data_IF_895307039110
#
_entry.id   IF_895307039110
#
_cell.length_a   1.000
_cell.length_b   1.000
_cell.length_c   1.000
_cell.angle_alpha   90.00
_cell.angle_beta   90.00
_cell.angle_gamma   90.00
#
_symmetry.space_group_name_H-M   'P 1'
#
loop_
_entity.id
_entity.type
_entity.pdbx_description
1 polymer ?
#
# COMPACT_ATOMS: atom_id res chain seq x y z
N UNK A 1 26.30 9.59 45.31
CA UNK A 1 25.95 9.71 43.69
C UNK A 1 25.56 8.66 42.70
N UNK A 2 24.29 8.44 42.79
CA UNK A 2 24.02 7.02 42.11
C UNK A 2 23.40 7.15 40.52
N UNK A 3 23.85 6.25 39.71
CA UNK A 3 23.74 6.91 38.25
C UNK A 3 21.97 6.05 37.87
N UNK A 4 21.01 7.04 37.44
CA UNK A 4 20.39 6.60 36.86
C UNK A 4 20.32 5.39 36.27
N UNK A 5 19.68 4.16 36.84
CA UNK A 5 19.48 2.97 35.42
C UNK A 5 18.08 3.55 34.90
N UNK A 6 18.42 4.37 33.73
CA UNK A 6 17.36 4.57 32.70
C UNK A 6 16.61 2.87 32.01
N UNK A 7 15.57 2.86 32.90
CA UNK A 7 14.79 1.52 32.58
C UNK A 7 13.79 1.95 31.07
N UNK A 8 13.94 1.68 30.44
CA UNK A 8 13.53 1.79 29.08
C UNK A 8 11.80 1.07 29.08
N UNK A 9 11.39 1.63 29.55
CA UNK A 9 9.90 1.21 29.98
C UNK A 9 9.26 0.83 28.20
N UNK A 10 9.31 -0.19 27.66
CA UNK A 10 9.11 -0.94 26.84
C UNK A 10 7.62 -1.66 26.50
N UNK A 11 6.32 -0.54 26.30
CA UNK A 11 5.08 -0.74 26.85
C UNK A 11 4.95 -2.51 25.80
N UNK A 12 4.53 -3.44 26.75
CA UNK A 12 4.02 -4.77 26.04
C UNK A 12 3.33 -5.00 25.38
N UNK A 13 2.80 -6.13 24.92
CA UNK A 13 2.07 -6.28 23.67
C UNK A 13 0.43 -6.00 24.65
N UNK A 14 0.53 -6.02 25.56
CA UNK A 14 -1.23 -5.50 26.53
C UNK A 14 -1.28 -4.22 26.08
N UNK A 15 -0.28 -3.28 25.89
CA UNK A 15 -0.70 -1.86 25.80
C UNK A 15 -0.64 -1.75 23.92
N UNK A 16 -0.49 -2.65 23.10
CA UNK A 16 -0.67 -2.83 22.09
C UNK A 16 -1.85 -3.51 21.44
N UNK A 17 -2.61 -3.96 21.99
CA UNK A 17 -3.59 -4.57 22.20
C UNK A 17 -5.10 -3.50 22.73
N UNK A 18 -4.63 -2.61 23.80
CA UNK A 18 -5.40 -1.47 24.31
C UNK A 18 -5.86 -0.72 23.40
N UNK A 19 -4.68 -0.44 22.78
CA UNK A 19 -4.55 0.73 21.81
C UNK A 19 -5.47 0.08 20.42
N UNK A 20 -5.36 -0.73 19.78
CA UNK A 20 -5.91 -1.56 18.91
C UNK A 20 -7.96 -1.79 19.52
N UNK A 21 -7.85 -1.91 20.36
CA UNK A 21 -9.52 -1.75 21.38
C UNK A 21 -10.01 -0.38 21.01
N UNK A 22 -9.39 0.59 21.57
CA UNK A 22 -9.52 1.53 21.80
C UNK A 22 -9.95 2.49 20.21
N UNK A 23 -9.11 1.78 19.70
CA UNK A 23 -9.19 2.12 18.01
C UNK A 23 -11.00 1.79 17.44
N UNK A 24 -11.19 0.61 17.86
CA UNK A 24 -12.17 -0.33 17.26
C UNK A 24 -13.68 0.52 17.59
N UNK A 25 -13.53 0.72 19.23
CA UNK A 25 -14.90 1.59 19.99
C UNK A 25 -14.63 2.96 19.06
N UNK A 26 -13.88 3.50 18.76
CA UNK A 26 -14.05 4.61 18.25
C UNK A 26 -13.93 4.52 17.09
N UNK A 27 -13.84 3.71 16.03
CA UNK A 27 -14.81 3.35 14.74
C UNK A 27 -16.02 2.89 14.96
N UNK A 28 -16.94 2.13 16.06
CA UNK A 28 -18.20 1.52 16.42
C UNK A 28 -18.25 3.27 16.55
N UNK A 29 -18.28 3.99 17.33
CA UNK A 29 -18.51 5.39 17.54
C UNK A 29 -19.28 6.19 16.84
N UNK A 30 -17.90 6.16 15.67
CA UNK A 30 -17.92 6.74 14.45
C UNK A 30 -19.30 6.19 13.15
N UNK A 31 -19.76 4.82 13.29
CA UNK A 31 -20.45 4.47 12.34
C UNK A 31 -21.75 4.78 13.19
N UNK A 32 -22.13 4.81 14.34
CA UNK A 32 -23.53 4.98 14.71
C UNK A 32 -23.90 5.87 14.70
N UNK A 33 -22.54 7.41 14.92
CA UNK A 33 -23.20 8.46 15.24
C UNK A 33 -23.30 8.55 13.09
N UNK A 34 -22.94 8.00 12.18
CA UNK A 34 -22.67 8.11 10.54
C UNK A 34 -24.54 7.09 10.86
N UNK A 35 -24.54 6.72 11.18
CA UNK A 35 -25.76 5.48 10.79
C UNK A 35 -26.90 6.18 11.33
N UNK A 36 -27.06 7.22 12.30
CA UNK A 36 -28.14 8.15 13.30
C UNK A 36 -28.39 9.12 11.87
N UNK A 37 -27.52 9.61 10.70
CA UNK A 37 -27.84 10.35 9.91
C UNK A 37 -27.96 9.25 9.01
N UNK A 38 -28.27 8.35 8.51
CA UNK A 38 -28.41 7.50 7.70
C UNK A 38 -27.16 7.15 6.21
N UNK A 39 -25.81 7.54 6.98
CA UNK A 39 -24.65 7.29 6.11
C UNK A 39 -25.31 8.54 5.12
N UNK A 40 -25.49 9.92 5.40
CA UNK A 40 -26.03 10.49 4.84
C UNK A 40 -25.09 12.17 5.17
N UNK A 41 -25.53 13.12 4.47
CA UNK A 41 -25.14 14.28 5.10
C UNK A 41 -23.67 14.97 4.98
N UNK A 42 -23.04 16.08 5.83
CA UNK A 42 -21.83 16.41 5.39
C UNK A 42 -20.46 15.78 6.45
N UNK A 43 -21.42 14.97 7.81
CA UNK A 43 -20.27 14.07 8.83
C UNK A 43 -19.75 13.37 7.40
N UNK A 44 -20.86 12.00 6.89
CA UNK A 44 -20.80 11.23 6.12
C UNK A 44 -19.50 11.65 4.81
N UNK A 45 -20.28 12.78 4.25
CA UNK A 45 -19.31 13.36 2.99
C UNK A 45 -17.59 13.10 3.75
N UNK A 46 -17.30 13.88 5.19
CA UNK A 46 -15.71 13.84 5.58
C UNK A 46 -15.64 12.56 6.06
N UNK A 47 -16.14 11.96 6.15
CA UNK A 47 -15.65 10.35 6.32
C UNK A 47 -15.50 9.88 5.27
N UNK A 48 -16.13 9.69 4.06
CA UNK A 48 -15.68 9.06 2.95
C UNK A 48 -14.55 9.81 1.62
N UNK A 49 -14.65 11.19 2.24
CA UNK A 49 -13.61 12.03 1.78
C UNK A 49 -12.17 11.36 2.57
N UNK A 50 -11.96 11.63 3.65
CA UNK A 50 -10.99 10.81 4.52
C UNK A 50 -10.55 9.34 3.97
N UNK A 51 -11.83 8.64 4.09
CA UNK A 51 -11.59 7.74 3.58
C UNK A 51 -11.30 6.78 2.42
N UNK A 52 -11.33 8.00 1.40
CA UNK A 52 -10.98 7.92 -0.48
C UNK A 52 -9.37 7.71 -0.19
N UNK A 53 -8.75 9.48 0.51
CA UNK A 53 -7.70 9.72 0.60
C UNK A 53 -7.09 8.55 1.34
N UNK A 54 -7.57 8.19 2.52
CA UNK A 54 -6.56 7.24 2.95
C UNK A 54 -6.44 6.29 1.66
N UNK A 55 -7.55 5.61 0.99
CA UNK A 55 -7.79 4.39 0.13
C UNK A 55 -6.34 4.68 -0.87
N UNK A 56 -6.81 5.94 -1.48
CA UNK A 56 -5.53 6.31 -2.75
C UNK A 56 -4.26 6.38 -2.58
N UNK A 57 -3.69 6.59 -1.40
CA UNK A 57 -2.57 6.94 -0.88
C UNK A 57 -2.01 5.02 -0.26
N UNK A 58 -2.95 4.53 -0.01
CA UNK A 58 -2.42 3.14 0.07
C UNK A 58 -2.28 2.13 -0.95
N UNK A 59 -3.69 2.23 -1.98
CA UNK A 59 -2.84 1.56 -3.09
C UNK A 59 -2.23 1.95 -4.53
N UNK A 60 -1.73 3.18 -3.98
CA UNK A 60 -0.82 4.01 -4.90
C UNK A 60 0.55 3.01 -4.45
N UNK A 61 0.87 3.27 -2.78
CA UNK A 61 2.29 2.28 -2.27
C UNK A 61 2.20 1.20 -2.61
N UNK A 62 0.72 0.22 -2.85
CA UNK A 62 0.83 -1.56 -3.05
C UNK A 62 1.19 -1.45 -4.39
N UNK A 63 0.76 -0.37 -5.78
CA UNK A 63 1.22 -0.49 -6.84
C UNK A 63 2.28 0.04 -7.10
N UNK A 64 2.99 0.78 -6.54
CA UNK A 64 4.13 0.97 -6.99
C UNK A 64 5.46 -0.07 -6.52
N UNK A 65 5.36 -0.71 -5.54
CA UNK A 65 6.03 -2.01 -4.77
C UNK A 65 5.44 -2.81 -5.42
N UNK A 66 4.02 -3.14 -6.02
CA UNK A 66 3.48 -4.57 -6.66
C UNK A 66 2.71 -5.54 -5.28
N UNK A 67 2.84 -5.12 -4.72
CA UNK A 67 2.53 -5.74 -2.81
C UNK A 67 1.22 -5.89 -3.35
N UNK A 68 0.03 -5.22 -4.07
CA UNK A 68 -1.33 -5.42 -4.38
C UNK A 68 -1.81 -7.00 -5.30
N UNK A 69 -0.64 -7.21 -5.97
CA UNK A 69 -0.52 -8.42 -6.13
C UNK A 69 -0.70 -9.99 -5.60
N UNK A 70 0.11 -10.10 -4.92
CA UNK A 70 0.12 -10.60 -3.08
C UNK A 70 -1.48 -10.64 -2.74
N UNK A 71 -1.39 -9.42 -1.98
CA UNK A 71 -2.80 -9.25 -1.53
C UNK A 71 -4.37 -9.55 -2.37
N UNK A 72 -3.84 -9.32 -3.77
CA UNK A 72 -5.15 -10.62 -4.36
C UNK A 72 -5.21 -11.66 -4.24
N UNK A 73 -3.67 -12.11 -4.91
CA UNK A 73 -3.76 -13.92 -4.64
C UNK A 73 -4.11 -14.60 -3.27
N UNK A 74 -3.76 -13.50 -2.28
CA UNK A 74 -4.01 -14.12 -0.71
C UNK A 74 -5.67 -14.20 -0.93
N UNK A 75 -6.44 -13.65 -1.66
CA UNK A 75 -7.94 -13.52 -1.96
C UNK A 75 -8.63 -14.24 -2.89
N UNK A 76 -7.88 -15.14 -3.44
CA UNK A 76 -7.89 -16.03 -4.51
C UNK A 76 -8.26 -15.11 -6.12
N UNK A 77 -7.82 -14.27 -6.47
CA UNK A 77 -7.81 -13.18 -7.29
C UNK A 77 -5.79 -13.11 -7.96
N UNK A 78 -5.48 -14.40 -8.36
CA UNK A 78 -4.10 -14.41 -8.43
C UNK A 78 -3.96 -13.14 -9.69
N UNK A 79 -3.59 -12.54 -9.88
CA UNK A 79 -2.90 -11.52 -10.95
C UNK A 79 -1.17 -12.16 -11.63
N UNK A 80 -1.00 -12.03 -12.46
CA UNK A 80 0.49 -12.57 -12.90
C UNK A 80 1.01 -11.29 -13.49
N UNK A 81 1.02 -10.43 -13.10
CA UNK A 81 1.90 -9.02 -13.61
C UNK A 81 2.75 -9.33 -14.37
N UNK A 82 3.36 -8.89 -15.96
CA UNK A 82 4.72 -8.93 -16.45
C UNK A 82 5.82 -8.32 -15.67
N UNK A 83 7.43 -8.20 -15.97
CA UNK A 83 8.39 -7.65 -15.62
C UNK A 83 7.64 -5.86 -16.32
N UNK A 84 7.33 -6.01 -17.32
CA UNK A 84 6.79 -4.57 -18.06
C UNK A 84 6.24 -3.69 -16.81
N UNK A 85 4.93 -4.48 -16.92
CA UNK A 85 3.97 -3.75 -15.83
C UNK A 85 4.43 -3.79 -14.69
N UNK A 86 5.24 -4.01 -14.14
CA UNK A 86 5.66 -3.96 -12.50
C UNK A 86 6.93 -3.03 -12.75
N UNK A 87 7.26 -2.79 -13.91
CA UNK A 87 8.05 -1.43 -13.89
C UNK A 87 7.69 -0.36 -14.51
N UNK A 88 6.40 0.05 -14.98
CA UNK A 88 5.59 0.79 -15.51
C UNK A 88 4.65 1.10 -14.11
N UNK A 89 4.16 0.52 -13.51
CA UNK A 89 3.72 0.57 -12.34
C UNK A 89 4.78 1.35 -11.13
N UNK A 90 6.00 1.16 -11.16
CA UNK A 90 6.91 1.38 -10.23
C UNK A 90 7.20 2.93 -10.75
N UNK A 91 7.66 3.56 -11.88
CA UNK A 91 7.78 4.80 -12.85
C UNK A 91 6.68 5.62 -12.95
N UNK A 92 5.55 5.19 -13.63
CA UNK A 92 4.66 6.17 -13.86
C UNK A 92 3.69 6.36 -12.46
N UNK A 93 3.42 7.70 -11.63
CA UNK A 93 3.10 7.89 -10.88
C UNK A 93 1.26 7.88 -11.26
N UNK A 94 0.79 8.41 -12.52
CA UNK A 94 -0.10 8.98 -12.78
C UNK A 94 -0.81 7.55 -13.04
N UNK A 95 -0.41 6.35 -13.87
CA UNK A 95 -0.81 5.22 -14.14
C UNK A 95 -1.60 4.79 -12.58
N UNK A 96 -0.55 5.05 -11.19
CA UNK A 96 -0.93 4.45 -9.86
C UNK A 96 -1.72 5.42 -9.81
N UNK A 97 -2.26 6.36 -9.81
CA UNK A 97 -2.89 7.33 -9.79
C UNK A 97 -4.61 7.18 -9.79
N UNK A 98 -4.31 6.65 -11.67
CA UNK A 98 -5.66 6.46 -12.20
C UNK A 98 -6.35 5.09 -11.62
N UNK A 99 -5.36 4.20 -11.42
CA UNK A 99 -5.95 2.65 -11.27
C UNK A 99 -6.39 2.54 -9.25
N UNK A 100 -5.76 3.40 -8.77
CA UNK A 100 -6.00 3.96 -7.24
C UNK A 100 -7.29 4.42 -7.41
N UNK A 101 -7.89 5.62 -8.01
CA UNK A 101 -9.09 6.62 -8.31
C UNK A 101 -9.97 5.59 -8.85
N UNK A 102 -9.83 4.74 -9.84
CA UNK A 102 -11.04 4.55 -9.89
C UNK A 102 -11.72 3.09 -8.82
N UNK A 103 -10.30 2.05 -8.42
CA UNK A 103 -10.41 1.06 -7.69
C UNK A 103 -11.38 1.65 -6.39
N UNK A 104 -11.04 3.14 -5.49
CA UNK A 104 -11.68 3.74 -4.48
C UNK A 104 -12.95 3.92 -4.87
N UNK A 105 -13.16 4.83 -6.12
CA UNK A 105 -14.47 5.60 -6.34
C UNK A 105 -15.29 4.00 -6.44
N UNK A 106 -14.81 3.03 -7.16
CA UNK A 106 -16.20 1.75 -7.26
C UNK A 106 -16.09 0.97 -5.78
N UNK A 107 -15.01 0.98 -5.21
CA UNK A 107 -15.11 0.57 -3.73
C UNK A 107 -15.94 1.38 -2.60
N UNK A 108 -16.20 2.84 -2.78
CA UNK A 108 -16.83 3.27 -1.91
C UNK A 108 -18.43 3.50 -1.61
N UNK A 109 -19.21 2.92 -2.87
CA UNK A 109 -20.35 2.67 -2.67
C UNK A 109 -20.68 1.28 -2.37
N UNK A 110 -19.91 0.70 -2.77
CA UNK A 110 -20.43 -0.69 -2.36
C UNK A 110 -19.61 -1.28 -0.69
N UNK A 111 -18.75 -0.42 -0.07
CA UNK A 111 -18.43 -0.44 1.03
C UNK A 111 -19.67 0.47 2.05
N UNK A 112 -20.29 1.35 1.38
CA UNK A 112 -21.21 2.06 2.23
C UNK A 112 -22.42 0.90 2.68
N UNK A 113 -22.68 0.41 1.37
CA UNK A 113 -24.12 -0.52 1.62
C UNK A 113 -23.74 -1.90 1.73
N UNK A 114 -22.45 -2.90 1.90
CA UNK A 114 -22.55 -3.92 2.50
C UNK A 114 -22.04 -4.34 3.67
N UNK A 115 -20.93 -2.95 3.85
CA UNK A 115 -20.07 -2.73 5.28
C UNK A 115 -20.90 -2.16 6.25
N UNK A 116 -21.29 -0.88 6.08
CA UNK A 116 -22.00 0.21 7.01
C UNK A 116 -23.63 -0.21 7.10
N UNK A 117 -24.18 -0.04 6.15
CA UNK A 117 -25.86 -0.48 6.27
C UNK A 117 -26.15 -1.38 6.45
N UNK A 118 -25.72 -2.60 5.40
CA UNK A 118 -25.96 -4.15 5.84
C UNK A 118 -25.37 -4.97 7.06
N UNK A 119 -24.36 -3.98 8.06
CA UNK A 119 -24.15 -4.59 8.75
C UNK A 119 -22.74 -5.22 8.64
N UNK A 120 -22.22 -5.55 7.40
CA UNK A 120 -21.31 -6.46 7.28
C UNK A 120 -19.72 -6.29 8.15
N UNK A 121 -19.48 -4.56 8.57
CA UNK A 121 -18.42 -4.30 9.53
C UNK A 121 -19.03 -4.47 10.67
N UNK A 122 -17.98 -5.20 11.54
CA UNK A 122 -18.57 -5.36 13.44
C UNK A 122 -16.89 -4.82 13.89
N UNK A 123 -17.14 -4.55 14.92
CA UNK A 123 -16.02 -4.01 15.61
C UNK A 123 -15.32 -5.55 16.29
N UNK A 124 -16.01 -6.31 16.62
CA UNK A 124 -15.42 -7.40 17.12
C UNK A 124 -14.95 -8.36 16.19
N UNK A 125 -15.28 -7.83 14.87
CA UNK A 125 -14.21 -8.89 13.73
C UNK A 125 -12.89 -8.66 13.53
N UNK A 126 -12.28 -7.80 14.38
CA UNK A 126 -10.75 -7.42 14.38
C UNK A 126 -10.47 -6.56 13.36
N UNK A 127 -10.91 -5.73 12.47
CA UNK A 127 -10.28 -4.85 11.63
C UNK A 127 -11.08 -3.36 12.08
N UNK A 128 -10.15 -2.68 12.13
CA UNK A 128 -10.60 -1.08 12.07
C UNK A 128 -11.76 -1.01 10.72
N UNK A 129 -12.28 0.32 10.47
CA UNK A 129 -13.12 0.62 9.74
C UNK A 129 -12.65 0.52 8.45
N UNK A 130 -10.95 1.65 8.20
CA UNK A 130 -10.06 1.58 7.14
C UNK A 130 -9.50 0.51 6.54
N UNK A 131 -8.90 -0.44 8.03
CA UNK A 131 -8.52 -1.81 7.36
C UNK A 131 -9.89 -2.72 6.48
N UNK A 132 -10.97 -2.39 6.98
CA UNK A 132 -12.00 -3.37 6.37
C UNK A 132 -12.27 -2.90 5.06
N UNK A 133 -12.00 -1.45 5.08
CA UNK A 133 -12.46 -0.72 3.66
C UNK A 133 -11.06 -1.21 2.73
N UNK A 134 -9.81 -0.98 3.12
CA UNK A 134 -9.02 -1.56 2.33
C UNK A 134 -9.14 -3.50 1.92
N UNK A 135 -9.54 -3.93 2.79
CA UNK A 135 -10.14 -5.36 2.38
C UNK A 135 -11.28 -5.40 1.53
N UNK A 136 -12.14 -4.27 1.05
CA UNK A 136 -12.97 -4.24 -0.01
C UNK A 136 -12.59 -3.93 -1.19
N UNK A 137 -11.27 -3.11 -1.13
CA UNK A 137 -10.48 -2.64 -2.53
C UNK A 137 -10.23 -3.41 -3.16
N UNK A 138 -9.25 -5.05 -2.60
CA UNK A 138 -8.59 -6.04 -2.88
C UNK A 138 -10.13 -6.91 -3.74
N UNK A 139 -11.16 -6.76 -3.80
CA UNK A 139 -12.50 -7.46 -4.69
C UNK A 139 -12.47 -6.97 -6.11
N UNK A 140 -12.31 -5.23 -5.99
CA UNK A 140 -12.37 -4.63 -6.84
C UNK A 140 -11.25 -4.23 -8.36
N UNK A 141 -10.27 -4.18 -7.31
CA UNK A 141 -8.49 -4.23 -8.01
C UNK A 141 -8.74 -5.39 -9.31
N UNK A 142 -8.83 -6.36 -9.11
CA UNK A 142 -8.53 -7.40 -9.96
C UNK A 142 -9.47 -6.97 -11.38
N UNK A 143 -10.61 -6.56 -11.53
CA UNK A 143 -11.26 -6.15 -12.61
C UNK A 143 -10.49 -5.19 -13.20
N UNK A 144 -10.40 -4.25 -12.44
CA UNK A 144 -9.69 -2.67 -12.95
C UNK A 144 -8.81 -2.82 -13.28
N UNK A 145 -7.88 -3.54 -12.90
CA UNK A 145 -6.49 -4.11 -13.98
C UNK A 145 -6.61 -5.19 -14.72
N UNK A 146 -7.42 -5.51 -14.86
CA UNK A 146 -8.10 -6.45 -16.16
C UNK A 146 -8.47 -5.79 -17.25
N UNK A 147 -9.66 -4.86 -16.97
CA UNK A 147 -9.79 -3.53 -18.00
C UNK A 147 -8.27 -2.80 -18.40
N UNK A 148 -7.79 -2.59 -17.48
CA UNK A 148 -6.88 -1.80 -18.08
C UNK A 148 -5.85 -2.26 -18.95
N UNK A 149 -5.30 -3.62 -18.57
CA UNK A 149 -4.90 -4.26 -19.82
C UNK A 149 -5.28 -4.26 -20.91
N UNK A 150 -6.98 -4.84 -20.94
CA UNK A 150 -7.72 -4.94 -22.44
C UNK A 150 -7.45 -3.56 -22.72
N UNK A 151 -7.50 -2.48 -22.29
CA UNK A 151 -7.40 -1.06 -22.79
C UNK A 151 -6.16 -1.02 -23.60
N UNK A 152 -4.76 -1.04 -22.63
CA UNK A 152 -3.91 -1.06 -23.34
C UNK A 152 -3.62 -1.70 -24.42
N UNK A 153 -3.86 -2.63 -24.22
CA UNK A 153 -3.69 -4.09 -25.72
C UNK A 153 -4.63 -3.53 -27.00
N UNK A 154 -5.60 -3.25 -26.54
CA UNK A 154 -6.27 -2.30 -28.24
C UNK A 154 -5.81 -0.78 -28.38
N UNK A 155 -5.18 -0.60 -27.80
CA UNK A 155 -4.33 1.18 -27.86
C UNK A 155 -3.03 0.73 -28.52
N UNK A 156 -2.50 -0.31 -28.29
CA UNK A 156 -1.09 -0.65 -28.81
C UNK A 156 -1.62 -1.55 -30.47
N UNK A 157 -2.83 -2.34 -30.15
CA UNK A 157 -2.86 -3.16 -31.45
C UNK A 157 -3.56 -1.47 -32.73
N UNK A 158 -4.60 -1.01 -31.71
CA UNK A 158 -4.99 0.42 -33.38
C UNK A 158 -3.57 0.91 -33.63
N UNK A 159 -2.94 1.35 -32.37
CA UNK A 159 -1.86 2.29 -33.02
C UNK A 159 -0.57 1.60 -34.14
N UNK A 160 -0.88 0.25 -33.88
CA UNK A 160 0.48 -0.79 -35.22
C UNK A 160 -0.75 -0.83 -36.22
N UNK A 161 -2.07 -0.71 -36.44
CA UNK A 161 -2.54 -0.48 -37.52
C UNK A 161 -2.92 0.23 -38.67
N UNK A 162 -2.82 1.50 -37.62
CA UNK A 162 -2.62 3.22 -38.44
C UNK A 162 -1.23 3.27 -39.20
N UNK A 163 -0.48 2.53 -38.87
CA UNK A 163 1.23 2.73 -39.35
C UNK A 163 2.20 4.26 -38.50
N UNK A 164 1.05 4.31 -37.52
CA UNK A 164 1.81 5.06 -36.83
C UNK A 164 2.64 4.35 -35.60
N UNK A 165 4.14 4.27 -35.99
CA UNK A 165 5.24 3.97 -35.24
C UNK A 165 4.80 5.06 -34.01
N UNK A 166 3.90 4.61 -33.30
CA UNK A 166 3.99 5.56 -31.73
C UNK A 166 5.40 4.49 -31.15
N UNK A 167 6.36 5.61 -31.26
CA UNK A 167 7.22 5.14 -30.02
C UNK A 167 6.58 4.96 -28.91
N UNK A 168 6.51 3.46 -28.31
CA UNK A 168 5.90 3.56 -26.81
C UNK A 168 6.70 4.33 -26.19
N UNK A 169 6.04 5.94 -25.59
CA UNK A 169 6.20 6.73 -24.71
C UNK A 169 7.73 6.92 -24.74
N UNK A 170 8.67 7.72 -25.58
CA UNK A 170 10.04 7.77 -25.37
C UNK A 170 10.97 7.01 -24.66
N UNK A 171 11.27 6.00 -24.55
CA UNK A 171 12.57 5.43 -23.45
C UNK A 171 13.72 4.80 -24.10
N UNK A 172 15.12 4.47 -24.01
CA UNK A 172 15.71 3.99 -24.67
C UNK A 172 15.57 2.40 -24.43
N UNK A 173 14.68 2.05 -24.07
CA UNK A 173 13.79 0.68 -23.75
C UNK A 173 13.98 -0.52 -24.28
N UNK A 174 14.70 -0.45 -25.58
CA UNK A 174 14.85 -1.57 -26.35
C UNK A 174 16.42 -1.85 -26.25
N UNK A 175 16.65 -0.87 -25.28
CA UNK A 175 18.72 -1.81 -25.20
C UNK A 175 18.11 -2.46 -24.15
N UNK A 176 18.27 -3.91 -23.74
CA UNK A 176 18.63 -4.69 -22.75
C UNK A 176 19.36 -3.93 -21.55
N UNK A 177 20.66 -3.51 -21.83
CA UNK A 177 21.36 -2.57 -20.44
C UNK A 177 20.55 -1.73 -19.94
N UNK A 178 19.60 -1.18 -20.68
CA UNK A 178 18.60 0.17 -19.95
C UNK A 178 17.98 -0.26 -19.48
N UNK A 179 17.07 -0.91 -19.72
CA UNK A 179 16.04 -2.29 -18.85
C UNK A 179 16.63 -2.29 -17.22
N UNK A 180 17.72 -2.76 -17.29
CA UNK A 180 18.99 -3.18 -16.10
C UNK A 180 18.87 -1.81 -15.11
N UNK A 181 18.95 -0.62 -15.75
CA UNK A 181 19.85 0.41 -14.96
C UNK A 181 18.57 1.68 -14.26
N UNK A 182 17.65 1.22 -14.88
CA UNK A 182 16.02 2.56 -14.87
C UNK A 182 15.33 2.18 -13.43
N UNK A 183 15.22 1.06 -13.04
CA UNK A 183 14.19 0.76 -12.12
C UNK A 183 15.04 0.58 -11.01
N UNK A 184 16.25 0.57 -10.76
CA UNK A 184 17.38 0.20 -9.69
C UNK A 184 17.37 1.01 -8.20
N UNK A 185 16.38 1.76 -7.86
CA UNK A 185 16.55 2.36 -6.30
C UNK A 185 16.09 1.99 -5.29
N UNK A 186 14.34 2.00 -5.53
CA UNK A 186 13.74 1.33 -4.71
C UNK A 186 13.63 -0.17 -4.89
N UNK A 187 13.18 -0.97 -5.98
CA UNK A 187 13.65 -2.24 -6.46
C UNK A 187 15.08 -2.62 -5.86
N UNK A 188 16.28 -2.15 -6.22
CA UNK A 188 17.04 -2.70 -5.39
C UNK A 188 17.76 -2.48 -3.91
N UNK A 189 16.86 -1.25 -3.42
CA UNK A 189 16.56 -1.54 -1.92
C UNK A 189 15.73 -2.46 -1.68
N UNK A 190 14.83 -2.96 -2.35
CA UNK A 190 13.60 -3.87 -1.63
C UNK A 190 14.37 -5.05 -2.09
N UNK A 191 14.68 -5.57 -3.75
CA UNK A 191 15.50 -6.67 -3.65
C UNK A 191 15.85 -7.68 -3.10
N UNK A 192 16.72 -7.18 -2.02
CA UNK A 192 17.56 -7.84 -1.08
C UNK A 192 16.67 -7.81 0.08
N UNK A 193 15.22 -7.46 0.29
CA UNK A 193 14.39 -7.47 1.34
C UNK A 193 13.57 -8.87 1.03
N UNK A 194 12.84 -9.56 2.32
CA UNK A 194 11.85 -10.76 2.34
C UNK A 194 10.56 -9.58 1.70
N UNK A 195 9.24 -10.92 1.66
CA UNK A 195 8.22 -9.84 0.64
C UNK A 195 7.53 -9.07 1.88
N UNK A 196 7.94 -9.53 3.32
CA UNK A 196 7.14 -8.99 4.33
C UNK A 196 7.89 -7.44 4.45
N UNK A 197 8.92 -7.61 4.76
CA UNK A 197 10.30 -6.39 5.16
C UNK A 197 9.65 -5.36 3.66
N UNK A 198 9.43 -5.90 2.52
CA UNK A 198 9.13 -4.62 1.50
C UNK A 198 7.76 -3.86 1.81
N UNK A 199 6.88 -5.04 2.40
CA UNK A 199 5.62 -4.19 2.75
C UNK A 199 5.28 -3.26 3.86
N UNK A 200 6.24 -3.48 4.72
CA UNK A 200 6.31 -2.52 5.76
C UNK A 200 7.11 -1.44 5.52
N UNK A 201 8.04 -1.34 5.05
CA UNK A 201 9.11 -0.28 4.47
C UNK A 201 8.20 0.67 3.23
N UNK A 202 7.30 0.06 2.54
CA UNK A 202 6.09 0.87 1.25
C UNK A 202 5.44 1.54 2.01
N UNK A 203 4.63 0.76 2.59
CA UNK A 203 3.76 1.28 4.02
C UNK A 203 4.10 2.57 4.83
N UNK A 204 4.85 2.35 5.15
CA UNK A 204 5.75 3.26 6.27
C UNK A 204 6.18 4.29 5.74
N UNK A 205 6.33 4.27 4.17
CA UNK A 205 7.19 5.69 3.58
C UNK A 205 5.80 6.39 3.19
N UNK A 206 4.45 5.30 2.82
CA UNK A 206 3.34 6.43 2.46
C UNK A 206 2.74 7.00 3.55
N UNK A 207 3.64 6.95 4.67
CA UNK A 207 2.78 7.84 5.65
C UNK A 207 1.75 6.99 7.15
N UNK A 208 2.22 5.54 6.62
CA UNK A 208 1.12 4.94 7.69
C UNK A 208 1.67 4.75 8.98
N UNK A 209 0.35 4.41 10.43
CA UNK A 209 0.41 4.32 11.91
C UNK A 209 1.31 2.81 11.73
N UNK A 210 2.32 2.18 12.36
CA UNK A 210 2.49 1.31 12.52
C UNK A 210 1.41 0.16 12.75
N UNK A 211 0.38 0.36 14.18
CA UNK A 211 -0.88 -0.26 13.99
C UNK A 211 -1.74 -0.79 12.66
N UNK A 212 -1.69 0.48 11.84
CA UNK A 212 -2.60 0.45 10.89
C UNK A 212 -1.49 -0.71 9.56
N UNK A 213 -0.91 -1.10 9.56
CA UNK A 213 0.21 -1.67 8.97
C UNK A 213 0.24 -3.09 9.49
N UNK A 214 0.62 -3.05 10.80
CA UNK A 214 0.47 -4.54 11.54
C UNK A 214 -1.34 -5.27 11.31
N UNK A 215 -2.31 -4.24 11.09
CA UNK A 215 -3.75 -4.90 11.15
C UNK A 215 -3.39 -4.81 9.45
N UNK A 216 -2.92 -4.36 8.71
CA UNK A 216 -3.29 -4.35 7.19
C UNK A 216 -2.39 -5.55 6.75
N UNK A 217 -0.95 -6.29 6.99
CA UNK A 217 -0.20 -7.34 7.06
C UNK A 217 -0.85 -8.15 7.59
N UNK A 218 -1.54 -8.65 8.83
CA UNK A 218 -1.84 -9.69 9.57
C UNK A 218 -0.63 -9.85 10.22
N UNK A 219 0.00 -8.57 11.02
CA UNK A 219 0.92 -8.61 12.29
C UNK A 219 0.43 -8.85 13.00
N UNK A 220 1.56 -9.50 14.30
CA UNK A 220 0.95 -9.76 15.75
C UNK A 220 1.04 -8.68 16.58
N UNK A 221 1.98 -7.61 16.40
CA UNK A 221 2.40 -6.19 17.04
C UNK A 221 2.60 -4.93 16.25
N UNK A 222 2.21 -4.06 16.13
CA UNK A 222 3.01 -2.74 16.04
C UNK A 222 4.80 -2.71 15.98
N UNK A 223 4.63 -3.17 17.18
CA UNK A 223 6.10 -3.61 17.72
C UNK A 223 6.85 -4.49 16.53
N UNK A 224 6.16 -4.85 16.28
CA UNK A 224 6.89 -6.23 14.93
C UNK A 224 7.02 -5.10 13.59
N UNK A 225 6.51 -4.26 13.45
CA UNK A 225 6.43 -3.25 12.44
C UNK A 225 7.66 -2.28 12.29
N UNK A 226 7.67 -1.88 13.99
CA UNK A 226 8.34 -1.15 13.94
C UNK A 226 10.00 -2.06 14.25
N UNK A 227 10.26 -3.03 14.59
CA UNK A 227 11.44 -3.92 14.46
C UNK A 227 12.07 -3.75 13.06
N UNK A 228 11.10 -4.10 12.47
CA UNK A 228 11.19 -4.61 11.02
C UNK A 228 11.79 -3.44 10.36
N UNK A 229 11.36 -1.82 10.52
CA UNK A 229 11.65 -0.96 10.15
C UNK A 229 12.48 -0.20 10.92
N UNK A 230 13.05 -0.55 11.88
CA UNK A 230 14.11 -0.32 12.71
C UNK A 230 15.43 -1.20 12.24
N UNK A 231 15.58 -2.71 11.71
CA UNK A 231 16.48 -3.54 11.28
C UNK A 231 16.60 -3.25 9.45
N UNK A 232 15.91 -2.67 8.69
CA UNK A 232 15.95 -2.15 7.58
C UNK A 232 16.81 -0.96 7.67
N UNK A 233 16.40 0.37 8.81
CA UNK A 233 17.03 1.58 8.41
C UNK A 233 18.56 1.22 9.25
N UNK A 234 18.39 0.52 9.93
CA UNK A 234 19.96 0.03 10.53
C UNK A 234 20.83 -0.80 9.36
N UNK A 235 20.53 -1.35 8.43
CA UNK A 235 20.82 -2.18 7.29
C UNK A 235 21.35 -1.00 6.22
N UNK A 236 20.30 0.26 5.92
CA UNK A 236 20.46 1.08 5.15
C UNK A 236 21.59 1.83 5.53
N UNK A 237 21.89 2.37 6.37
CA UNK A 237 23.10 2.64 7.05
C UNK A 237 24.19 2.72 6.65
N UNK A 238 23.88 1.41 7.27
CA UNK A 238 25.59 0.51 7.18
C UNK A 238 25.62 0.41 5.78
N UNK A 239 24.97 0.40 4.62
CA UNK A 239 25.48 0.39 3.17
C UNK A 239 25.82 1.66 2.54
N UNK A 240 24.84 2.95 2.75
CA UNK A 240 25.85 4.22 2.71
C UNK A 240 27.12 4.95 3.81
N UNK A 241 27.44 3.93 4.41
CA UNK A 241 29.07 4.38 5.12
C UNK A 241 30.49 3.86 4.51
N UNK A 242 29.93 2.53 3.98
CA UNK A 242 31.01 1.83 3.54
C UNK A 242 31.65 2.21 2.30
N UNK A 243 30.81 3.38 1.46
CA UNK A 243 31.27 4.17 0.41
C UNK A 243 32.10 5.38 -0.16
N UNK A 244 32.67 5.46 1.32
CA UNK A 244 33.63 6.83 1.75
C UNK A 244 35.01 7.09 1.81
N UNK A 245 35.23 5.60 1.66
CA UNK A 245 37.20 5.15 2.35
C UNK A 245 37.72 4.47 1.31
N UNK A 246 38.70 5.02 0.16
CA UNK A 246 38.87 4.12 -0.94
C UNK A 246 39.42 5.09 -2.00
N UNK A 247 39.93 6.15 -2.01
CA UNK A 247 41.21 6.60 -2.92
C UNK A 247 41.27 7.93 -2.44
N UNK A 248 42.06 7.11 -2.16
CA UNK A 248 43.59 8.27 -1.47
C UNK A 248 44.81 7.09 -1.27
N UNK A 249 45.80 6.97 -2.69
CA UNK A 249 47.10 6.30 -2.44
C UNK A 249 47.38 5.68 -3.74
N UNK A 250 47.65 5.93 -4.71
CA UNK A 250 49.06 5.62 -5.53
C UNK A 250 49.03 6.70 -6.30
#
# INVERSE_FOLDING_TARGET
MARHDDEAVGNGPAADRQEQLRRRIGDRKLRDALAAEDFTGRRYRRFEEELAAYGLAVLRGWLHSGYIFQLTAARGFPLKPTGQELAELHRNSDLREELANMTVALTLPRFRRQALVDGGWRSDSGASLPTYFMGATLYVFPNQFREYRAYQNRYTRAAHAEGVLLQPYGSPLNDPAAIALGGLRVQEELRGLDERTAAVVALNLAGYHQEEIAELLSMPSPRTVEGILYRWRTRARQRTGTGGDGDAGE
#
